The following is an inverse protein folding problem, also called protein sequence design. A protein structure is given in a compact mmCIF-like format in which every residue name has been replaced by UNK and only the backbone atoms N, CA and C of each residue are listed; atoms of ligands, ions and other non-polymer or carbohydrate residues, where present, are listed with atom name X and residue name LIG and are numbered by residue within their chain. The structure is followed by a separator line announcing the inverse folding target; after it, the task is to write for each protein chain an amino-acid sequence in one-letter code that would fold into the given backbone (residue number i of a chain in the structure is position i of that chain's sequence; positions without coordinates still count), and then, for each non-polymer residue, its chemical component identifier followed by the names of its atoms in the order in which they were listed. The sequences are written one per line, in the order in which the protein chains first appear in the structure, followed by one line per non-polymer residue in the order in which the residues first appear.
data_IF_424803472969
#
_entry.id   IF_424803472969
#
_cell.length_a   1.000
_cell.length_b   1.000
_cell.length_c   1.000
_cell.angle_alpha   90.00
_cell.angle_beta   90.00
_cell.angle_gamma   90.00
#
_symmetry.space_group_name_H-M   'P 1'
#
loop_
_entity.id
_entity.type
_entity.pdbx_description
1 polymer ?
#
# COMPACT_ATOMS: atom_id res chain seq x y z
N UNK A 1 38.44 33.06 -13.42
CA UNK A 1 38.39 31.11 -12.98
C UNK A 1 37.54 30.53 -12.94
N UNK A 2 36.26 30.90 -13.79
CA UNK A 2 35.47 30.22 -13.67
C UNK A 2 35.24 29.09 -15.13
N UNK A 3 36.02 29.49 -16.39
CA UNK A 3 36.41 29.24 -17.12
C UNK A 3 36.77 27.54 -17.31
N UNK A 4 37.87 27.29 -16.53
CA UNK A 4 38.37 26.32 -16.76
C UNK A 4 37.22 24.90 -15.91
N UNK A 5 36.40 25.37 -15.12
CA UNK A 5 35.53 24.50 -14.19
C UNK A 5 34.48 24.06 -15.76
N UNK A 6 34.32 24.75 -16.50
CA UNK A 6 33.54 24.52 -17.04
C UNK A 6 33.53 23.29 -18.58
N UNK A 7 35.12 23.52 -18.79
CA UNK A 7 35.61 22.94 -19.78
C UNK A 7 36.21 21.15 -19.67
N UNK A 8 36.22 21.24 -18.12
CA UNK A 8 36.41 20.01 -17.51
C UNK A 8 35.02 19.57 -17.33
N UNK A 9 34.23 19.63 -17.60
CA UNK A 9 32.88 18.61 -17.12
C UNK A 9 32.42 19.09 -15.65
N UNK A 10 33.09 20.17 -15.05
CA UNK A 10 32.57 20.34 -13.45
C UNK A 10 32.67 21.14 -12.91
N UNK A 11 31.49 22.04 -13.90
CA UNK A 11 30.70 23.06 -13.15
C UNK A 11 29.23 22.38 -12.97
N UNK A 12 28.62 23.18 -12.05
CA UNK A 12 27.56 23.01 -11.22
C UNK A 12 26.92 24.03 -10.84
N UNK A 13 25.62 23.70 -10.43
CA UNK A 13 25.30 25.21 -9.72
C UNK A 13 23.85 24.24 -9.11
N UNK A 14 23.84 24.75 -7.37
CA UNK A 14 23.35 23.69 -6.71
C UNK A 14 22.85 24.55 -5.00
N UNK A 15 21.76 23.81 -4.65
CA UNK A 15 21.34 24.93 -3.08
C UNK A 15 21.45 24.04 -2.04
N UNK A 16 22.37 24.10 -1.31
CA UNK A 16 22.46 22.93 0.23
C UNK A 16 22.00 23.82 1.44
N UNK A 17 21.27 23.42 2.42
CA UNK A 17 20.53 23.76 3.44
C UNK A 17 21.81 24.40 3.89
N UNK A 18 21.44 25.56 4.82
CA UNK A 18 22.05 26.72 5.82
C UNK A 18 22.65 26.02 6.79
N UNK A 19 22.21 24.57 7.71
CA UNK A 19 22.49 24.21 8.31
C UNK A 19 23.57 23.02 8.59
N UNK A 20 24.53 22.76 6.46
CA UNK A 20 25.45 22.56 6.57
C UNK A 20 26.49 22.83 6.79
N UNK A 21 27.56 21.97 7.64
CA UNK A 21 28.76 22.54 7.88
C UNK A 21 29.44 22.42 6.08
N UNK A 22 29.62 23.39 5.80
CA UNK A 22 30.21 24.29 4.38
C UNK A 22 31.56 23.34 3.94
N UNK A 23 31.89 21.93 4.34
CA UNK A 23 33.16 21.45 3.91
C UNK A 23 32.94 20.77 3.06
N UNK A 24 33.08 21.35 1.91
CA UNK A 24 33.04 20.17 0.43
C UNK A 24 31.98 20.23 -0.45
N UNK A 25 32.10 19.79 -1.80
CA UNK A 25 31.23 20.28 -2.91
C UNK A 25 30.14 19.85 -2.68
N UNK A 26 29.56 18.79 -1.77
CA UNK A 26 28.32 18.17 -1.78
C UNK A 26 28.63 17.37 0.00
N UNK A 27 28.53 18.25 0.73
CA UNK A 27 28.51 17.70 2.26
C UNK A 27 27.44 17.05 2.87
N UNK A 28 26.57 17.65 2.16
CA UNK A 28 24.98 16.53 2.51
C UNK A 28 24.09 16.49 0.98
N UNK A 29 22.91 16.27 1.76
CA UNK A 29 22.00 16.16 0.43
C UNK A 29 21.50 17.62 0.10
N UNK A 30 21.55 17.39 -1.61
CA UNK A 30 21.59 19.20 -2.13
C UNK A 30 20.48 18.89 -3.61
N UNK A 31 20.39 19.73 -3.99
CA UNK A 31 19.78 19.72 -5.51
C UNK A 31 20.81 20.49 -6.26
N UNK A 32 21.14 19.83 -7.23
CA UNK A 32 22.28 20.73 -8.04
C UNK A 32 21.55 20.57 -9.91
N UNK A 33 22.40 21.12 -10.49
CA UNK A 33 21.87 21.42 -11.83
C UNK A 33 23.47 20.79 -12.57
N UNK A 34 23.76 20.17 -13.51
CA UNK A 34 24.73 20.05 -14.50
C UNK A 34 23.99 21.12 -15.83
N UNK A 35 25.00 22.00 -16.14
CA UNK A 35 25.02 22.04 -17.78
C UNK A 35 25.39 21.93 -18.61
N UNK A 36 25.22 21.76 -19.64
CA UNK A 36 26.02 20.99 -21.15
C UNK A 36 26.60 21.52 -21.52
N UNK A 37 26.97 23.02 -21.26
CA UNK A 37 27.79 24.00 -21.76
C UNK A 37 27.49 25.70 -20.91
N UNK A 38 28.63 26.32 -21.04
CA UNK A 38 28.51 27.66 -19.99
C UNK A 38 27.83 28.55 -20.77
N UNK A 39 27.91 28.29 -21.76
CA UNK A 39 27.79 30.48 -22.98
C UNK A 39 27.00 29.97 -23.38
N UNK A 40 25.88 28.46 -23.45
CA UNK A 40 24.85 28.64 -24.54
C UNK A 40 24.28 27.10 -23.95
N UNK A 41 23.85 27.49 -22.56
CA UNK A 41 22.92 26.05 -22.04
C UNK A 41 21.70 25.28 -22.96
N UNK A 42 21.96 24.64 -23.45
CA UNK A 42 20.49 24.17 -24.10
C UNK A 42 19.97 22.74 -22.81
N UNK A 43 20.72 21.79 -22.87
CA UNK A 43 20.55 20.71 -22.22
C UNK A 43 21.25 20.54 -20.33
N UNK A 44 20.57 20.51 -19.71
CA UNK A 44 21.20 20.06 -18.60
C UNK A 44 20.38 18.47 -17.55
N UNK A 45 21.53 18.37 -16.49
CA UNK A 45 20.98 17.26 -15.70
C UNK A 45 20.48 18.19 -14.21
N UNK A 46 19.19 17.90 -13.80
CA UNK A 46 18.89 18.25 -12.40
C UNK A 46 18.76 16.56 -11.27
N UNK A 47 19.57 17.35 -10.68
CA UNK A 47 19.88 15.71 -9.96
C UNK A 47 19.40 16.48 -8.04
N UNK A 48 18.87 15.20 -7.42
CA UNK A 48 19.21 15.19 -5.96
C UNK A 48 20.25 14.89 -5.51
N UNK A 49 21.65 14.91 -4.67
CA UNK A 49 22.32 14.58 -5.06
C UNK A 49 23.01 14.53 -3.28
N UNK A 50 23.63 13.58 -3.05
CA UNK A 50 24.12 13.08 -1.70
C UNK A 50 25.81 13.68 -1.73
N UNK A 51 26.32 14.12 -0.13
CA UNK A 51 27.70 14.86 -0.56
C UNK A 51 28.74 13.76 -0.61
N UNK A 52 29.73 13.93 -1.23
CA UNK A 52 30.61 13.40 -2.01
C UNK A 52 32.23 13.33 -0.45
N UNK A 53 31.88 13.83 0.60
CA UNK A 53 32.86 13.91 1.85
C UNK A 53 32.46 14.03 2.50
N UNK A 54 30.94 14.11 3.21
CA UNK A 54 29.86 13.78 4.05
C UNK A 54 29.36 12.43 4.62
N UNK A 55 30.06 11.57 3.38
CA UNK A 55 29.30 10.03 3.02
C UNK A 55 28.75 9.34 4.55
N UNK A 56 28.93 9.54 5.66
CA UNK A 56 28.63 8.95 7.12
C UNK A 56 27.35 9.70 7.57
N UNK A 57 26.94 11.34 7.03
CA UNK A 57 25.64 11.69 7.73
C UNK A 57 24.51 11.46 6.89
N UNK A 58 25.60 11.89 5.25
CA UNK A 58 24.22 11.15 4.22
C UNK A 58 23.57 10.33 3.57
N UNK A 59 24.55 8.91 4.56
CA UNK A 59 24.32 8.03 4.16
C UNK A 59 22.48 7.01 5.30
N UNK A 60 22.59 7.82 5.98
CA UNK A 60 21.50 7.63 7.40
C UNK A 60 20.34 8.42 6.10
N UNK A 61 20.09 9.95 5.64
CA UNK A 61 19.50 10.38 5.00
C UNK A 61 19.13 9.45 3.72
N UNK A 62 20.34 9.03 2.97
CA UNK A 62 19.77 8.10 1.79
C UNK A 62 19.24 6.66 2.25
N UNK A 63 19.79 6.27 3.42
CA UNK A 63 18.82 4.92 3.68
C UNK A 63 17.36 5.19 3.91
N UNK A 64 16.81 6.21 4.38
CA UNK A 64 15.51 6.86 4.75
C UNK A 64 14.19 6.00 3.49
N UNK A 65 13.48 5.06 3.84
CA UNK A 65 12.74 4.49 3.00
C UNK A 65 12.07 5.48 2.15
N UNK A 66 11.11 6.86 2.86
CA UNK A 66 10.90 7.66 2.33
C UNK A 66 11.29 8.26 1.03
N UNK A 67 12.22 8.59 1.36
CA UNK A 67 13.05 9.17 0.54
C UNK A 67 13.37 8.80 -0.73
N UNK A 68 13.63 7.51 -1.05
CA UNK A 68 13.56 6.72 -1.89
C UNK A 68 12.07 6.60 -2.72
N UNK A 69 10.92 6.72 -1.88
CA UNK A 69 9.23 7.00 -2.51
C UNK A 69 9.59 7.76 -3.08
N UNK A 70 10.34 9.41 -2.48
CA UNK A 70 10.04 10.37 -2.71
C UNK A 70 10.60 10.42 -4.40
N UNK A 71 11.67 10.06 -4.67
CA UNK A 71 12.22 9.94 -5.89
C UNK A 71 11.47 9.42 -6.39
N UNK A 72 10.75 8.38 -6.43
CA UNK A 72 10.00 7.18 -7.24
C UNK A 72 8.60 8.20 -8.07
N UNK A 73 8.36 9.04 -7.02
CA UNK A 73 7.45 10.21 -7.47
C UNK A 73 7.77 11.13 -8.47
N UNK A 74 9.08 11.46 -8.33
CA UNK A 74 9.21 11.85 -9.00
C UNK A 74 9.34 11.68 -10.53
N UNK A 75 9.02 10.33 -11.07
CA UNK A 75 9.16 9.61 -12.15
C UNK A 75 8.20 10.40 -12.92
N UNK A 76 8.44 10.81 -14.82
CA UNK A 76 7.67 11.38 -15.45
C UNK A 76 7.52 9.75 -16.78
N UNK A 77 6.82 9.50 -16.83
CA UNK A 77 6.25 8.71 -17.99
C UNK A 77 7.12 8.53 -19.35
N UNK A 78 8.04 9.53 -19.54
CA UNK A 78 9.09 10.27 -20.84
C UNK A 78 10.03 9.53 -20.74
N UNK A 79 10.69 8.76 -19.65
CA UNK A 79 11.62 8.11 -20.01
C UNK A 79 13.49 8.56 -19.78
N UNK A 80 13.02 10.38 -18.93
CA UNK A 80 14.09 10.99 -18.62
C UNK A 80 14.46 11.29 -17.42
N UNK A 81 13.89 10.45 -16.29
CA UNK A 81 14.07 10.21 -14.97
C UNK A 81 15.00 8.95 -14.64
N UNK A 82 15.77 9.04 -13.79
CA UNK A 82 16.61 7.96 -13.88
C UNK A 82 16.44 7.96 -12.08
N UNK A 83 16.70 6.58 -11.51
CA UNK A 83 17.23 6.51 -10.42
C UNK A 83 18.15 5.44 -9.83
N UNK A 84 19.08 5.36 -8.54
CA UNK A 84 19.33 4.34 -8.18
C UNK A 84 18.43 3.15 -7.38
N UNK A 85 18.58 2.08 -7.83
CA UNK A 85 17.61 0.83 -6.73
C UNK A 85 18.27 1.01 -6.07
N UNK A 86 19.43 1.26 -5.74
CA UNK A 86 19.81 0.70 -3.89
C UNK A 86 20.86 2.19 -3.84
N UNK A 87 20.84 1.66 -2.17
CA UNK A 87 21.70 3.24 -1.93
C UNK A 87 22.84 1.98 -1.26
N UNK A 88 22.78 1.37 -1.11
CA UNK A 88 23.65 0.02 -1.06
C UNK A 88 25.32 0.56 -1.79
N UNK A 89 24.48 0.52 -3.25
CA UNK A 89 25.79 -0.17 -4.38
C UNK A 89 25.76 1.74 -4.70
N UNK A 90 27.43 2.24 -3.68
CA UNK A 90 27.03 4.11 -4.13
C UNK A 90 28.23 4.12 -5.27
N UNK A 91 28.65 2.64 -5.95
CA UNK A 91 29.85 2.69 -6.84
C UNK A 91 29.04 2.65 -8.21
N UNK A 92 27.36 2.70 -8.19
CA UNK A 92 26.69 2.21 -9.88
C UNK A 92 26.03 3.55 -9.41
N UNK A 93 26.05 4.52 -10.79
CA UNK A 93 25.31 5.42 -11.35
C UNK A 93 24.05 4.30 -12.14
N UNK A 94 23.08 4.45 -12.26
CA UNK A 94 22.04 3.71 -12.87
C UNK A 94 22.53 3.81 -14.72
N UNK A 95 22.66 2.60 -14.97
CA UNK A 95 22.88 1.98 -16.31
C UNK A 95 22.44 2.63 -17.53
N UNK A 96 21.14 2.73 -16.92
CA UNK A 96 20.85 3.47 -18.11
C UNK A 96 20.96 4.46 -18.45
N UNK A 97 20.81 5.85 -16.87
CA UNK A 97 21.14 7.34 -17.43
C UNK A 97 22.41 7.50 -18.20
N UNK A 98 23.61 6.20 -17.62
CA UNK A 98 24.86 6.01 -18.25
C UNK A 98 24.85 6.09 -19.92
N UNK A 99 23.84 5.06 -19.93
CA UNK A 99 23.60 4.60 -21.74
C UNK A 99 23.20 5.85 -22.49
N UNK A 100 22.19 6.29 -22.18
CA UNK A 100 21.14 7.55 -22.64
C UNK A 100 21.83 8.79 -22.83
N UNK A 101 23.02 8.88 -21.50
CA UNK A 101 23.90 10.00 -21.62
C UNK A 101 24.89 10.17 -22.88
N UNK A 102 25.19 9.02 -23.21
CA UNK A 102 26.57 8.78 -23.67
C UNK A 102 25.55 7.98 -24.88
N UNK A 103 24.77 8.14 -25.57
CA UNK A 103 24.14 7.91 -26.70
C UNK A 103 23.59 9.79 -26.86
N UNK A 104 22.94 9.82 -26.29
CA UNK A 104 22.36 11.32 -26.55
C UNK A 104 22.71 12.68 -26.20
N UNK A 105 23.48 12.44 -24.90
CA UNK A 105 24.28 13.81 -24.69
C UNK A 105 25.55 13.64 -23.98
N UNK A 106 26.22 13.43 -24.96
CA UNK A 106 27.75 13.03 -24.77
C UNK A 106 28.43 14.25 -24.41
N UNK A 107 28.28 15.33 -23.95
CA UNK A 107 28.50 16.66 -23.14
C UNK A 107 28.73 16.51 -22.07
N UNK A 108 27.77 15.62 -21.38
CA UNK A 108 26.94 15.21 -19.82
C UNK A 108 27.94 14.34 -19.35
N UNK A 109 28.44 13.47 -20.47
CA UNK A 109 29.16 12.38 -19.99
C UNK A 109 30.77 12.34 -18.54
N UNK A 110 31.16 13.25 -18.99
CA UNK A 110 32.18 13.62 -17.90
C UNK A 110 31.33 13.89 -16.40
N UNK A 111 30.56 14.35 -16.27
CA UNK A 111 29.39 14.97 -15.22
C UNK A 111 29.27 13.50 -14.74
N UNK A 112 28.40 13.10 -15.60
CA UNK A 112 27.69 11.26 -15.29
C UNK A 112 29.04 10.36 -14.53
N UNK A 113 30.26 10.82 -14.96
CA UNK A 113 31.04 9.64 -14.32
C UNK A 113 32.22 10.23 -13.36
N UNK A 114 31.97 11.33 -13.35
CA UNK A 114 32.78 12.02 -11.60
C UNK A 114 31.83 12.01 -10.70
N UNK A 115 30.23 12.33 -11.11
CA UNK A 115 29.69 12.19 -10.03
C UNK A 115 28.55 11.23 -10.07
N UNK A 116 29.11 9.87 -10.74
CA UNK A 116 28.42 8.84 -10.25
C UNK A 116 27.94 8.05 -8.64
N UNK A 117 28.82 8.51 -7.71
CA UNK A 117 28.51 7.80 -6.36
C UNK A 117 27.38 8.59 -6.22
N UNK A 118 27.69 9.83 -6.42
CA UNK A 118 26.85 10.53 -5.53
C UNK A 118 25.24 10.96 -6.38
N UNK A 119 24.65 10.56 -7.13
CA UNK A 119 22.95 10.96 -7.46
C UNK A 119 22.20 10.00 -7.74
N UNK A 120 21.66 9.67 -6.87
CA UNK A 120 20.64 9.15 -6.41
C UNK A 120 19.42 9.10 -7.03
N UNK A 121 19.08 10.27 -7.44
CA UNK A 121 17.71 10.54 -8.73
C UNK A 121 18.11 11.86 -9.56
N UNK A 122 18.12 11.36 -10.51
CA UNK A 122 18.79 12.44 -11.75
C UNK A 122 17.21 12.45 -13.28
N UNK A 123 17.68 13.83 -13.24
CA UNK A 123 16.45 13.97 -14.68
C UNK A 123 17.28 14.93 -15.83
N UNK A 124 16.92 14.11 -16.91
CA UNK A 124 17.43 15.16 -18.20
C UNK A 124 16.31 15.80 -18.60
N UNK A 125 17.18 16.96 -18.60
CA UNK A 125 16.12 18.52 -18.96
C UNK A 125 16.36 18.67 -20.86
N UNK A 126 15.99 18.11 -21.66
CA UNK A 126 16.40 18.52 -23.06
C UNK A 126 16.74 19.12 -24.02
N UNK A 127 15.50 20.55 -23.61
CA UNK A 127 15.76 21.97 -23.78
C UNK A 127 15.16 22.44 -22.72
N UNK A 128 16.45 23.76 -22.24
CA UNK A 128 15.82 24.53 -20.91
C UNK A 128 14.89 25.83 -21.51
N UNK A 129 14.48 25.66 -22.90
CA UNK A 129 13.82 27.11 -23.09
C UNK A 129 12.48 26.55 -23.70
N UNK A 130 12.28 25.56 -23.35
CA UNK A 130 10.54 24.77 -23.59
C UNK A 130 9.91 25.33 -22.02
N UNK A 131 8.77 25.43 -22.10
CA UNK A 131 8.28 26.46 -20.93
C UNK A 131 7.88 25.32 -20.18
N UNK A 132 7.33 23.99 -20.35
CA UNK A 132 7.98 23.18 -19.20
C UNK A 132 9.36 22.98 -18.32
N UNK A 133 10.29 22.67 -18.85
CA UNK A 133 11.45 22.81 -18.33
C UNK A 133 12.14 23.71 -16.94
N UNK A 134 11.42 24.66 -16.89
CA UNK A 134 11.26 25.48 -15.42
C UNK A 134 9.80 24.30 -14.38
N UNK A 135 9.12 24.12 -14.81
CA UNK A 135 7.99 23.36 -14.04
C UNK A 135 8.58 22.79 -13.34
N UNK A 136 9.50 21.51 -14.47
CA UNK A 136 10.33 19.98 -13.90
C UNK A 136 10.87 20.95 -12.78
N UNK A 137 12.26 21.44 -13.00
CA UNK A 137 13.33 22.36 -12.19
C UNK A 137 12.49 22.60 -10.93
N UNK A 138 11.37 23.47 -10.78
CA UNK A 138 11.17 23.85 -9.99
C UNK A 138 10.11 22.76 -8.77
N UNK A 139 9.72 21.74 -9.46
CA UNK A 139 9.52 20.44 -8.88
C UNK A 139 10.41 19.61 -8.36
N UNK A 140 11.56 19.91 -8.93
CA UNK A 140 12.27 18.68 -8.32
C UNK A 140 12.97 19.77 -6.96
N UNK A 141 13.07 20.72 -7.27
CA UNK A 141 13.86 22.05 -6.30
C UNK A 141 12.52 22.04 -5.30
N UNK A 142 11.67 21.87 -5.39
CA UNK A 142 10.17 22.07 -4.22
C UNK A 142 10.20 20.42 -3.33
N UNK A 143 10.76 19.58 -3.88
CA UNK A 143 10.42 18.34 -3.23
C UNK A 143 11.76 18.21 -2.61
N UNK A 144 12.99 18.87 -2.82
CA UNK A 144 14.69 19.16 -1.92
C UNK A 144 14.12 19.75 -1.02
N UNK A 145 13.22 21.38 -1.46
CA UNK A 145 12.99 22.00 -0.02
C UNK A 145 12.10 21.25 1.01
N UNK A 146 11.05 20.47 0.38
CA UNK A 146 10.33 19.90 1.42
C UNK A 146 10.69 18.73 1.92
N UNK A 147 12.10 18.15 1.49
CA UNK A 147 12.53 16.73 2.23
C UNK A 147 13.52 17.45 3.54
N UNK A 148 14.08 19.07 2.97
CA UNK A 148 14.81 19.96 4.30
C UNK A 148 14.23 20.49 5.11
N UNK A 149 12.48 20.28 5.04
CA UNK A 149 11.52 21.27 6.01
C UNK A 149 12.03 22.80 5.90
N UNK A 150 12.31 22.97 4.71
CA UNK A 150 12.46 24.25 3.85
C UNK A 150 11.52 24.99 4.55
N UNK A 151 11.58 26.59 4.33
CA UNK A 151 11.02 27.79 3.84
C UNK A 151 10.12 28.30 5.62
N UNK A 152 9.72 29.72 4.82
CA UNK A 152 9.01 30.36 5.81
C UNK A 152 7.48 29.65 4.90
N UNK A 153 6.14 30.50 5.75
CA UNK A 153 5.13 29.91 5.74
C UNK A 153 4.40 30.67 4.33
N UNK A 154 4.99 31.44 3.76
CA UNK A 154 4.88 31.69 2.41
C UNK A 154 5.79 30.97 1.02
N UNK A 155 7.15 30.84 1.41
CA UNK A 155 7.76 29.67 0.24
C UNK A 155 7.12 28.25 0.60
N UNK A 156 6.46 27.66 1.84
CA UNK A 156 6.02 26.59 1.87
C UNK A 156 4.68 26.61 0.93
N UNK A 157 3.85 27.63 0.75
CA UNK A 157 2.97 27.51 -0.21
C UNK A 157 3.38 27.63 -1.94
N UNK A 158 4.06 27.88 -1.72
CA UNK A 158 4.84 27.79 -3.43
C UNK A 158 5.55 26.63 -3.43
N UNK A 159 6.00 26.36 -2.39
CA UNK A 159 6.40 24.55 -2.53
C UNK A 159 5.54 23.85 -2.63
N UNK A 160 3.90 23.66 -2.31
CA UNK A 160 3.15 23.12 -2.16
C UNK A 160 2.27 23.34 -3.50
N UNK A 161 2.27 24.03 -4.13
CA UNK A 161 1.60 24.46 -5.32
C UNK A 161 2.89 23.38 -6.91
N UNK A 162 4.30 23.98 -6.79
CA UNK A 162 4.86 23.13 -7.58
C UNK A 162 4.56 21.33 -7.00
N UNK A 163 4.86 20.78 -6.02
CA UNK A 163 4.32 19.08 -5.39
C UNK A 163 3.13 19.22 -5.93
N UNK A 164 2.52 19.75 -5.82
CA UNK A 164 0.92 19.31 -7.07
C UNK A 164 1.20 19.00 -7.82
N UNK A 165 1.65 19.55 -8.84
CA UNK A 165 2.22 19.13 -10.46
C UNK A 165 2.69 17.51 -10.63
N UNK A 166 3.50 17.34 -9.57
CA UNK A 166 3.70 15.68 -9.23
C UNK A 166 2.26 14.92 -9.42
N UNK A 167 2.56 14.19 -10.75
CA UNK A 167 1.35 13.57 -11.35
C UNK A 167 1.23 12.51 -10.40
N UNK A 168 -0.30 12.58 -9.93
CA UNK A 168 -0.96 11.83 -8.50
C UNK A 168 -1.17 10.66 -9.50
N UNK A 169 -0.67 9.40 -9.15
CA UNK A 169 -1.47 8.49 -9.71
C UNK A 169 -2.85 7.95 -9.70
N UNK A 170 -3.58 8.22 -10.69
CA UNK A 170 -4.85 8.02 -10.32
C UNK A 170 -5.73 7.17 -9.79
N UNK A 171 -6.05 7.22 -8.44
CA UNK A 171 -6.94 6.07 -7.73
C UNK A 171 -7.28 5.24 -8.49
N UNK A 172 -7.23 3.57 -8.48
CA UNK A 172 -7.75 3.02 -9.59
C UNK A 172 -9.23 3.25 -8.89
N UNK A 173 -10.12 2.42 -9.33
CA UNK A 173 -11.67 2.49 -9.19
C UNK A 173 -10.82 0.72 -8.37
N UNK A 174 -11.40 0.63 -7.25
CA UNK A 174 -11.14 -1.06 -6.66
C UNK A 174 -11.92 -1.47 -6.51
N UNK A 175 -13.16 -1.12 -6.57
CA UNK A 175 -14.03 -2.03 -6.44
C UNK A 175 -14.52 -2.86 -8.07
N UNK A 176 -14.12 -2.14 -9.26
CA UNK A 176 -14.02 -2.29 -10.67
C UNK A 176 -13.29 -2.96 -10.93
N UNK A 177 -11.72 -3.27 -10.51
CA UNK A 177 -10.82 -4.11 -10.38
C UNK A 177 -10.95 -5.17 -9.66
N UNK A 178 -11.06 -5.10 -8.43
CA UNK A 178 -11.49 -6.38 -7.91
C UNK A 178 -12.94 -7.17 -8.66
N UNK A 179 -13.51 -6.05 -9.07
CA UNK A 179 -14.60 -7.12 -10.29
C UNK A 179 -14.22 -7.77 -11.72
N UNK A 180 -13.06 -6.64 -11.95
CA UNK A 180 -12.33 -7.79 -12.97
C UNK A 180 -11.64 -8.71 -12.85
N UNK A 181 -10.87 -8.43 -11.60
CA UNK A 181 -10.00 -10.18 -11.20
C UNK A 181 -11.18 -10.93 -10.59
N UNK A 182 -12.37 -10.89 -10.08
CA UNK A 182 -13.26 -11.85 -9.53
C UNK A 182 -13.31 -12.94 -11.25
N UNK A 183 -13.79 -11.77 -12.08
CA UNK A 183 -14.40 -12.83 -13.43
C UNK A 183 -13.19 -13.50 -14.22
N UNK A 184 -11.47 -12.97 -13.95
CA UNK A 184 -10.38 -13.60 -14.42
C UNK A 184 -10.22 -15.37 -13.36
N UNK A 185 -10.45 -15.03 -12.22
CA UNK A 185 -9.90 -15.51 -10.82
C UNK A 185 -10.98 -16.04 -10.31
N UNK A 186 -12.11 -15.68 -9.66
CA UNK A 186 -13.49 -16.41 -9.47
C UNK A 186 -13.03 -15.93 -7.96
N UNK A 187 -12.06 -16.52 -7.26
CA UNK A 187 -11.33 -16.34 -6.03
C UNK A 187 -10.33 -15.34 -5.38
N UNK A 188 -10.97 -14.31 -4.81
CA UNK A 188 -9.98 -12.92 -4.15
C UNK A 188 -9.92 -13.05 -2.86
N UNK A 189 -8.38 -12.47 -2.16
CA UNK A 189 -8.34 -12.32 -1.45
C UNK A 189 -7.94 -10.46 -1.05
N UNK A 190 -8.79 -10.07 -0.53
CA UNK A 190 -8.94 -8.74 0.10
C UNK A 190 -7.85 -8.60 1.23
N UNK A 191 -6.90 -7.95 1.08
CA UNK A 191 -6.04 -7.82 2.53
C UNK A 191 -5.60 -6.35 3.13
N UNK A 192 -5.13 -6.29 3.79
CA UNK A 192 -4.50 -4.66 4.16
C UNK A 192 -4.59 -3.95 5.39
N UNK A 193 -3.97 -3.13 5.74
CA UNK A 193 -4.34 -3.01 7.45
C UNK A 193 -5.90 -2.64 7.91
N UNK A 194 -6.17 -2.54 9.11
CA UNK A 194 -7.24 -2.06 9.91
C UNK A 194 -8.03 -0.69 9.04
N UNK A 195 -9.15 -0.95 9.46
CA UNK A 195 -9.85 0.20 8.81
C UNK A 195 -9.78 0.80 7.24
N UNK A 196 -9.19 -0.41 6.14
CA UNK A 196 -9.02 0.29 5.00
C UNK A 196 -10.74 -0.47 4.20
N UNK A 197 -11.26 -0.54 5.03
CA UNK A 197 -12.75 -0.92 4.08
C UNK A 197 -13.24 -2.27 3.38
N UNK A 198 -11.97 -3.27 3.69
CA UNK A 198 -12.16 -4.84 2.82
C UNK A 198 -13.62 -5.21 2.86
N UNK A 199 -14.15 -5.40 4.19
CA UNK A 199 -15.55 -5.87 4.84
C UNK A 199 -16.72 -5.39 3.76
N UNK A 200 -16.17 -3.94 4.20
CA UNK A 200 -17.86 -2.90 3.17
C UNK A 200 -17.43 -2.93 1.64
N UNK A 201 -16.04 -2.83 1.23
CA UNK A 201 -16.11 -3.27 -0.30
C UNK A 201 -16.52 -4.50 -0.85
N UNK A 202 -15.91 -5.86 -0.08
CA UNK A 202 -17.19 -7.31 -0.32
C UNK A 202 -18.27 -6.97 -0.42
N UNK A 203 -19.20 -6.07 0.74
CA UNK A 203 -20.37 -5.96 0.81
C UNK A 203 -21.03 -4.80 0.02
N UNK A 204 -20.21 -4.35 -0.70
CA UNK A 204 -20.44 -2.97 -2.00
C UNK A 204 -20.63 -4.01 -3.49
N UNK A 205 -19.49 -4.87 -3.60
CA UNK A 205 -19.34 -5.80 -4.50
C UNK A 205 -20.40 -6.68 -4.62
N UNK A 206 -21.07 -7.66 -3.59
CA UNK A 206 -21.67 -8.32 -3.01
C UNK A 206 -23.50 -7.75 -4.08
N UNK A 207 -23.60 -6.43 -4.02
CA UNK A 207 -24.70 -5.85 -4.74
C UNK A 207 -25.03 -6.39 -5.82
N UNK A 208 -23.78 -6.50 -6.95
CA UNK A 208 -23.97 -7.33 -8.41
C UNK A 208 -23.93 -8.66 -8.71
N UNK A 209 -24.47 -9.00 -7.41
CA UNK A 209 -24.64 -10.70 -7.61
C UNK A 209 -26.17 -11.08 -6.99
N UNK A 210 -26.98 -12.05 -7.66
CA UNK A 210 -28.42 -12.53 -7.46
C UNK A 210 -28.16 -13.20 -5.75
N UNK A 211 -27.21 -13.93 -5.09
CA UNK A 211 -27.08 -14.63 -4.44
C UNK A 211 -25.95 -14.11 -3.39
N UNK A 212 -25.99 -13.84 -2.76
CA UNK A 212 -24.58 -13.85 -1.61
C UNK A 212 -24.55 -14.20 -0.15
N UNK A 213 -23.52 -14.79 0.03
CA UNK A 213 -23.68 -16.31 1.58
C UNK A 213 -22.44 -15.26 2.24
N UNK A 214 -22.47 -15.12 3.36
CA UNK A 214 -21.32 -14.49 4.25
C UNK A 214 -21.50 -15.54 5.29
N UNK A 215 -19.76 -15.84 5.94
CA UNK A 215 -19.23 -16.55 6.51
C UNK A 215 -18.31 -15.24 7.39
N UNK A 216 -18.38 -14.90 8.60
CA UNK A 216 -16.74 -14.03 9.44
C UNK A 216 -16.28 -15.20 10.34
N UNK A 217 -15.23 -15.48 9.78
CA UNK A 217 -14.28 -16.76 10.53
C UNK A 217 -13.56 -16.26 11.72
N UNK A 218 -13.71 -16.82 13.00
CA UNK A 218 -12.79 -16.51 14.39
C UNK A 218 -12.36 -18.02 14.89
N UNK A 219 -11.53 -17.93 15.70
CA UNK A 219 -10.68 -18.98 16.18
C UNK A 219 -11.27 -20.44 16.17
N UNK A 220 -12.71 -20.49 16.64
CA UNK A 220 -13.46 -21.52 17.07
C UNK A 220 -13.96 -22.26 15.76
N UNK A 221 -13.70 -21.10 14.72
CA UNK A 221 -14.51 -21.52 13.49
C UNK A 221 -13.62 -22.86 13.05
N UNK A 222 -14.75 -24.17 12.70
CA UNK A 222 -14.70 -25.58 12.32
C UNK A 222 -15.19 -25.83 10.92
N UNK A 223 -14.54 -27.08 10.31
CA UNK A 223 -15.42 -27.65 9.06
C UNK A 223 -16.76 -27.72 9.16
N UNK A 224 -17.41 -28.45 10.79
CA UNK A 224 -18.66 -28.55 10.40
C UNK A 224 -19.59 -26.98 10.80
N UNK A 225 -18.77 -25.96 11.08
CA UNK A 225 -19.66 -25.27 11.00
C UNK A 225 -19.71 -24.48 9.09
N UNK A 226 -18.76 -24.04 8.78
CA UNK A 226 -18.34 -23.73 7.27
C UNK A 226 -19.08 -24.46 6.20
N UNK A 227 -18.30 -25.76 6.33
CA UNK A 227 -18.87 -26.90 5.54
C UNK A 227 -20.20 -28.21 5.50
N UNK A 228 -20.17 -28.69 6.48
CA UNK A 228 -20.84 -29.74 6.85
C UNK A 228 -20.56 -30.50 8.25
N UNK A 229 -21.66 -30.76 9.12
CA UNK A 229 -20.81 -31.76 10.01
C UNK A 229 -22.54 -32.10 10.83
N UNK A 230 -22.40 -32.96 11.98
CA UNK A 230 -23.48 -33.11 12.38
C UNK A 230 -23.78 -32.56 13.89
N UNK A 231 -25.27 -32.21 14.41
CA UNK A 231 -25.11 -31.62 15.12
C UNK A 231 -26.24 -32.34 16.08
N UNK A 232 -26.49 -32.56 17.70
CA UNK A 232 -27.42 -33.12 18.26
C UNK A 232 -29.17 -32.59 18.04
N UNK A 233 -29.93 -33.43 17.84
CA UNK A 233 -31.70 -33.24 17.37
C UNK A 233 -31.92 -32.44 18.89
N UNK A 234 -31.59 -31.11 19.16
CA UNK A 234 -32.19 -30.20 20.30
C UNK A 234 -33.98 -29.72 19.77
N UNK A 235 -34.57 -30.72 19.11
CA UNK A 235 -36.34 -30.31 18.63
C UNK A 235 -36.56 -31.24 19.93
N UNK A 236 -37.68 -31.10 20.64
CA UNK A 236 -38.63 -31.44 21.33
C UNK A 236 -39.54 -31.86 20.36
N UNK A 237 -40.59 -33.31 20.24
CA UNK A 237 -41.18 -33.82 19.31
C UNK A 237 -42.30 -32.87 19.77
N UNK A 238 -43.34 -32.34 18.67
CA UNK A 238 -44.92 -32.24 18.34
C UNK A 238 -45.39 -33.08 17.56
N UNK A 239 -44.79 -33.57 16.46
CA UNK A 239 -45.51 -34.18 15.74
C UNK A 239 -44.57 -35.53 14.57
N UNK A 240 -43.96 -36.21 15.20
CA UNK A 240 -43.29 -37.36 14.32
C UNK A 240 -44.16 -38.21 14.34
N UNK A 241 -44.14 -39.12 13.51
CA UNK A 241 -44.79 -40.52 13.30
C UNK A 241 -44.28 -41.70 14.26
N UNK A 242 -45.23 -41.94 14.57
CA UNK A 242 -45.05 -42.88 16.10
C UNK A 242 -44.12 -44.18 16.08
N UNK A 243 -43.70 -44.45 14.56
CA UNK A 243 -43.47 -45.41 13.86
C UNK A 243 -42.05 -45.69 13.28
N UNK A 244 -40.90 -44.53 13.97
CA UNK A 244 -39.30 -44.01 13.98
C UNK A 244 -38.79 -43.52 15.54
N UNK A 245 -37.48 -43.90 15.05
CA UNK A 245 -36.56 -43.73 16.39
C UNK A 245 -36.65 -42.52 15.87
N UNK A 246 -36.30 -41.29 17.12
CA UNK A 246 -35.56 -39.85 16.97
C UNK A 246 -34.27 -40.11 16.45
N UNK A 247 -34.39 -39.50 15.37
CA UNK A 247 -32.86 -39.10 14.88
C UNK A 247 -32.10 -38.32 16.07
N UNK A 248 -31.34 -38.99 16.72
CA UNK A 248 -30.39 -38.06 17.50
C UNK A 248 -29.42 -37.23 17.15
N UNK A 249 -29.05 -37.17 16.07
CA UNK A 249 -27.93 -36.57 15.37
C UNK A 249 -28.92 -36.08 13.92
N UNK A 250 -28.99 -34.61 13.58
CA UNK A 250 -29.22 -34.29 12.39
C UNK A 250 -28.06 -33.67 11.78
N UNK A 251 -28.09 -33.24 10.20
CA UNK A 251 -26.67 -32.43 9.44
C UNK A 251 -27.04 -31.40 9.47
N UNK A 252 -25.85 -30.81 9.82
CA UNK A 252 -25.69 -29.28 9.57
C UNK A 252 -25.11 -28.54 8.85
N UNK A 253 -25.36 -27.75 8.30
CA UNK A 253 -25.43 -27.42 6.58
C UNK A 253 -24.33 -26.42 7.05
N UNK A 254 -23.19 -26.27 6.68
CA UNK A 254 -22.37 -24.74 6.59
C UNK A 254 -22.90 -24.04 5.46
N UNK A 255 -21.96 -22.69 5.65
CA UNK A 255 -22.32 -21.91 4.45
C UNK A 255 -21.99 -22.33 2.96
N UNK A 256 -20.55 -22.50 3.31
CA UNK A 256 -20.53 -22.99 1.95
C UNK A 256 -21.23 -24.37 1.09
N UNK A 257 -21.22 -25.20 1.85
CA UNK A 257 -22.75 -26.43 1.12
C UNK A 257 -23.69 -25.67 0.59
N UNK A 258 -24.47 -24.72 1.36
CA UNK A 258 -25.40 -23.74 1.04
C UNK A 258 -25.19 -22.99 -0.30
N UNK A 259 -24.13 -22.44 -0.35
CA UNK A 259 -23.62 -21.74 -1.57
C UNK A 259 -23.68 -22.44 -2.67
N UNK A 260 -23.07 -24.05 -2.59
CA UNK A 260 -22.70 -24.67 -3.36
C UNK A 260 -24.20 -25.15 -3.76
N UNK A 261 -24.76 -25.59 -2.90
CA UNK A 261 -26.37 -26.38 -3.26
C UNK A 261 -26.99 -25.78 -3.83
N UNK A 262 -27.03 -23.91 -3.49
CA UNK A 262 -28.08 -23.04 -4.32
C UNK A 262 -27.72 -22.85 -5.67
N UNK A 263 -25.87 -22.73 -6.03
CA UNK A 263 -25.51 -22.31 -7.44
C UNK A 263 -26.06 -23.45 -8.14
N UNK A 264 -25.75 -24.75 -7.61
CA UNK A 264 -26.38 -25.87 -8.95
C UNK A 264 -28.22 -25.79 -9.01
N UNK A 265 -28.64 -25.33 -7.78
CA UNK A 265 -29.74 -25.55 -8.38
C UNK A 265 -30.50 -23.81 -8.74
N UNK A 266 -29.77 -22.82 -9.51
CA UNK A 266 -29.83 -21.81 -9.89
C UNK A 266 -28.30 -21.51 -10.67
N UNK A 267 -28.42 -22.53 -12.18
CA UNK A 267 -27.08 -22.24 -12.59
C UNK A 267 -26.56 -21.44 -13.49
N UNK A 268 -28.15 -19.99 -13.52
CA UNK A 268 -28.09 -18.89 -14.32
C UNK A 268 -27.80 -17.39 -13.56
N UNK A 269 -27.73 -17.49 -12.07
CA UNK A 269 -27.35 -16.43 -11.17
C UNK A 269 -26.10 -16.96 -10.58
N UNK A 270 -25.71 -15.50 -10.72
CA UNK A 270 -24.44 -15.33 -10.09
C UNK A 270 -24.30 -15.62 -8.51
N UNK A 271 -23.53 -15.98 -8.00
CA UNK A 271 -23.66 -16.06 -6.36
C UNK A 271 -22.25 -15.95 -5.98
N UNK A 272 -22.25 -14.91 -4.89
CA UNK A 272 -20.93 -14.93 -4.15
C UNK A 272 -20.91 -15.43 -2.72
N UNK A 273 -19.68 -15.83 -2.22
CA UNK A 273 -19.22 -16.66 -0.71
C UNK A 273 -18.45 -15.66 -0.67
N UNK A 274 -18.98 -14.95 0.48
CA UNK A 274 -17.76 -13.41 1.36
C UNK A 274 -17.61 -14.67 2.94
N UNK A 275 -16.22 -14.67 2.80
CA UNK A 275 -15.68 -14.93 4.12
C UNK A 275 -14.75 -13.97 4.98
N UNK A 276 -15.37 -13.30 5.54
CA UNK A 276 -14.62 -12.15 6.47
C UNK A 276 -13.37 -12.85 7.71
N UNK A 277 -12.63 -12.21 7.53
CA UNK A 277 -11.00 -12.47 8.66
C UNK A 277 -10.86 -14.10 8.42
N UNK A 278 -10.53 -14.49 6.86
CA UNK A 278 -10.36 -15.70 6.76
C UNK A 278 -9.08 -16.42 7.62
N UNK A 279 -7.77 -15.31 8.01
CA UNK A 279 -7.10 -15.87 8.72
C UNK A 279 -7.41 -16.12 10.60
N UNK A 280 -8.53 -15.73 10.86
CA UNK A 280 -8.79 -15.82 12.14
C UNK A 280 -9.40 -17.24 12.64
N UNK A 281 -9.39 -18.02 11.61
CA UNK A 281 -9.43 -19.71 11.76
C UNK A 281 -8.18 -20.57 11.53
N UNK A 282 -7.88 -21.54 11.96
CA UNK A 282 -7.28 -22.50 11.13
C UNK A 282 -7.64 -23.43 10.02
N UNK A 283 -7.02 -22.36 8.79
CA UNK A 283 -7.54 -22.80 7.88
C UNK A 283 -7.13 -24.09 7.08
N UNK A 284 -6.08 -24.92 7.51
CA UNK A 284 -6.56 -26.00 7.15
C UNK A 284 -7.17 -27.42 8.06
N UNK A 285 -7.64 -27.08 8.85
CA UNK A 285 -9.16 -27.44 9.42
C UNK A 285 -10.02 -27.31 9.15
N UNK A 286 -10.04 -25.66 8.59
CA UNK A 286 -11.37 -25.32 8.19
C UNK A 286 -11.87 -25.87 6.73
N UNK A 287 -10.73 -25.60 5.76
CA UNK A 287 -10.89 -25.54 4.51
C UNK A 287 -10.33 -27.23 3.89
N UNK A 288 -8.88 -27.51 4.72
CA UNK A 288 -7.97 -28.66 4.24
C UNK A 288 -8.66 -29.49 3.39
N UNK A 289 -9.79 -30.47 3.85
CA UNK A 289 -10.98 -31.40 3.03
C UNK A 289 -11.24 -31.47 2.08
N UNK A 290 -11.60 -29.54 1.76
CA UNK A 290 -12.14 -29.21 0.61
C UNK A 290 -11.13 -27.80 -0.33
N UNK A 291 -10.08 -27.86 0.26
CA UNK A 291 -9.06 -27.18 -0.89
C UNK A 291 -9.32 -27.26 -2.08
N UNK A 292 -8.96 -28.49 -2.39
CA UNK A 292 -9.17 -28.96 -3.89
C UNK A 292 -10.11 -28.45 -4.69
N UNK A 293 -11.67 -28.25 -3.99
CA UNK A 293 -12.61 -27.44 -5.05
C UNK A 293 -12.13 -25.71 -5.47
N UNK A 294 -11.02 -25.25 -4.68
CA UNK A 294 -10.69 -24.09 -5.13
C UNK A 294 -9.75 -23.81 -6.18
N UNK A 295 -9.10 -24.83 -6.85
CA UNK A 295 -8.58 -24.71 -8.06
C UNK A 295 -9.35 -24.62 -8.96
N UNK A 296 -9.40 -23.23 -9.90
CA UNK A 296 -10.19 -22.72 -10.96
C UNK A 296 -9.16 -23.47 -12.62
N UNK A 297 -8.69 -23.71 -12.23
CA UNK A 297 -7.51 -23.78 -13.37
C UNK A 297 -6.90 -25.23 -14.31
N UNK A 298 -7.68 -26.10 -13.07
CA UNK A 298 -7.69 -27.51 -13.81
C UNK A 298 -8.77 -27.72 -14.70
N UNK A 299 -8.21 -28.36 -15.64
CA UNK A 299 -9.32 -28.71 -17.51
C UNK A 299 -10.15 -29.94 -17.42
N UNK A 300 -9.48 -30.82 -16.10
CA UNK A 300 -9.71 -32.56 -15.88
C UNK A 300 -9.45 -32.72 -14.58
N UNK A 301 -10.51 -32.72 -13.72
CA UNK A 301 -10.50 -33.16 -12.64
C UNK A 301 -11.29 -34.84 -12.46
N UNK A 302 -10.19 -35.60 -11.64
CA UNK A 302 -10.52 -36.90 -11.51
C UNK A 302 -11.48 -37.25 -10.24
N UNK A 303 -10.82 -36.55 -9.33
CA UNK A 303 -11.37 -37.45 -7.51
C UNK A 303 -12.54 -35.97 -7.58
N UNK A 304 -13.76 -36.51 -7.11
CA UNK A 304 -14.43 -36.14 -6.84
C UNK A 304 -14.90 -35.92 -4.73
N UNK A 305 -15.35 -35.05 -4.15
CA UNK A 305 -15.71 -34.82 -3.00
C UNK A 305 -17.04 -35.41 -2.15
N UNK A 306 -17.36 -35.36 -1.33
CA UNK A 306 -18.51 -35.74 -0.51
C UNK A 306 -18.55 -34.74 0.25
N UNK A 307 -19.52 -33.64 -0.03
CA UNK A 307 -20.33 -32.93 1.34
C UNK A 307 -21.49 -33.50 1.36
N UNK A 308 -21.45 -34.13 2.62
CA UNK A 308 -23.04 -34.57 2.81
C UNK A 308 -23.71 -35.24 1.84
N UNK A 309 -24.57 -34.60 1.00
CA UNK A 309 -25.81 -35.59 0.09
C UNK A 309 -24.71 -34.85 -0.42
N UNK A 310 -24.11 -33.81 -1.17
CA UNK A 310 -23.21 -33.37 -3.08
C UNK A 310 -22.01 -34.13 -3.04
N UNK A 311 -21.96 -34.73 -4.36
CA UNK A 311 -20.50 -35.50 -4.75
C UNK A 311 -20.05 -34.04 -5.80
N UNK A 312 -19.28 -33.40 -5.64
CA UNK A 312 -18.34 -32.17 -6.02
C UNK A 312 -16.98 -32.68 -6.71
N UNK A 313 -16.55 -32.29 -7.65
CA UNK A 313 -15.05 -32.45 -7.84
C UNK A 313 -14.59 -30.55 -8.29
N UNK A 314 -15.84 -29.92 -8.38
CA UNK A 314 -15.11 -28.23 -8.41
C UNK A 314 -16.54 -27.52 -7.98
N UNK A 315 -15.75 -26.18 -7.88
CA UNK A 315 -17.10 -25.33 -7.41
C UNK A 315 -17.55 -25.24 -8.14
N UNK A 316 -19.35 -24.73 -8.62
CA UNK A 316 -19.91 -24.41 -9.43
C UNK A 316 -19.24 -23.33 -10.27
N UNK A 317 -19.24 -23.30 -11.29
CA UNK A 317 -19.15 -21.88 -12.55
C UNK A 317 -19.09 -20.70 -12.13
N UNK A 318 -20.41 -20.59 -10.87
CA UNK A 318 -21.41 -19.25 -11.01
C UNK A 318 -20.77 -19.13 -9.88
N UNK A 319 -19.74 -19.72 -8.84
CA UNK A 319 -19.57 -18.99 -7.40
C UNK A 319 -18.70 -18.51 -8.00
N UNK A 320 -18.44 -17.23 -7.14
CA UNK A 320 -17.23 -16.06 -7.32
C UNK A 320 -17.44 -16.12 -5.27
N UNK A 321 -15.68 -15.88 -4.88
CA UNK A 321 -14.92 -16.14 -3.59
C UNK A 321 -14.74 -14.90 -3.11
N UNK A 322 -14.87 -13.99 -2.11
CA UNK A 322 -14.45 -13.06 -1.69
C UNK A 322 -13.84 -13.50 -0.03
N UNK A 323 -12.72 -13.44 0.23
CA UNK A 323 -12.33 -13.24 1.63
C UNK A 323 -11.34 -12.10 1.99
N UNK A 324 -11.61 -11.86 2.96
CA UNK A 324 -11.44 -10.74 4.09
C UNK A 324 -9.69 -10.97 4.74
N UNK A 325 -8.76 -10.38 4.52
CA UNK A 325 -7.97 -10.40 5.97
C UNK A 325 -7.09 -9.58 6.47
N UNK A 326 -6.74 -9.22 7.61
CA UNK A 326 -6.29 -8.49 8.26
C UNK A 326 -4.41 -8.51 8.12
N UNK A 327 -3.72 -7.42 7.77
CA UNK A 327 -2.01 -7.40 7.56
C UNK A 327 -1.71 -7.55 8.98
N UNK A 328 -2.35 -6.16 9.64
CA UNK A 328 -1.49 -5.99 10.75
C UNK A 328 -1.44 -7.42 11.90
N UNK A 329 -2.64 -8.00 12.07
CA UNK A 329 -2.93 -9.40 12.40
C UNK A 329 -1.58 -10.38 12.85
N UNK A 330 -0.18 -10.44 12.74
CA UNK A 330 0.51 -10.98 12.14
C UNK A 330 0.59 -12.77 13.63
N UNK A 331 -0.18 -12.65 14.79
CA UNK A 331 -0.19 -13.57 16.05
C UNK A 331 -1.19 -14.90 15.27
N UNK A 332 -2.10 -14.00 13.76
CA UNK A 332 -2.76 -15.34 13.39
C UNK A 332 -2.10 -15.82 12.37
N UNK A 333 -3.06 -17.28 12.36
CA UNK A 333 -1.93 -18.19 11.07
C UNK A 333 -1.26 -18.47 10.18
N UNK A 334 0.13 -18.26 9.96
CA UNK A 334 0.27 -17.93 8.49
C UNK A 334 -0.46 -18.40 7.72
N UNK A 335 -0.71 -17.71 6.64
CA UNK A 335 -1.47 -17.85 5.25
C UNK A 335 -0.90 -18.82 4.23
N UNK A 336 -1.11 -20.33 4.65
CA UNK A 336 -0.17 -21.79 3.99
C UNK A 336 -0.51 -21.42 2.38
N UNK A 337 0.85 -21.68 2.36
CA UNK A 337 0.95 -21.32 0.52
C UNK A 337 0.31 -22.12 -0.39
N UNK A 338 -0.39 -23.15 -0.08
CA UNK A 338 -1.54 -23.57 -0.22
C UNK A 338 -3.25 -22.96 -0.67
N UNK A 339 -3.33 -21.76 0.01
CA UNK A 339 -4.25 -20.89 -0.37
C UNK A 339 -3.65 -19.74 -1.03
N UNK A 340 -2.47 -19.58 -1.14
CA UNK A 340 -1.61 -17.92 -1.81
C UNK A 340 -1.94 -18.69 -3.57
N UNK A 341 -1.72 -19.89 -3.94
CA UNK A 341 -1.81 -20.19 -4.97
C UNK A 341 -3.39 -20.32 -5.58
N UNK A 342 -4.14 -20.39 -5.05
CA UNK A 342 -5.52 -21.01 -5.13
C UNK A 342 -6.23 -19.20 -5.35
N UNK A 343 -6.18 -17.90 -4.37
CA UNK A 343 -6.51 -17.35 -4.78
C UNK A 343 -6.03 -15.73 -5.22
N UNK A 344 -6.32 -15.46 -5.54
CA UNK A 344 -5.65 -13.74 -6.19
C UNK A 344 -5.80 -12.67 -4.84
N UNK A 345 -4.98 -12.16 -5.34
CA UNK A 345 -4.41 -11.35 -3.77
C UNK A 345 -4.81 -9.78 -4.61
N UNK A 346 -5.52 -9.12 -3.44
CA UNK A 346 -5.71 -7.48 -4.33
C UNK A 346 -5.19 -7.11 -2.81
N UNK A 347 -4.40 -5.93 -2.70
CA UNK A 347 -4.22 -5.08 -1.49
C UNK A 347 -5.24 -3.97 -1.63
N UNK A 348 -5.88 -3.26 -0.64
CA UNK A 348 -6.00 -2.32 -0.08
C UNK A 348 -5.64 -1.36 0.44
N UNK A 349 -5.26 -0.41 -0.10
CA UNK A 349 -4.41 0.73 0.73
C UNK A 349 -5.27 1.98 1.52
N UNK A 350 -4.83 2.24 2.78
CA UNK A 350 -5.47 3.58 3.25
C UNK A 350 -5.44 4.80 1.67
N UNK A 351 -6.55 5.39 1.69
CA UNK A 351 -6.82 6.68 0.94
C UNK A 351 -7.72 7.80 1.40
N UNK A 352 -7.93 8.62 0.84
CA UNK A 352 -8.76 9.50 1.47
C UNK A 352 -10.12 9.28 0.78
N UNK A 353 -11.25 9.32 1.30
CA UNK A 353 -12.47 9.34 0.58
C UNK A 353 -13.90 10.12 1.01
N UNK A 354 -14.78 10.29 0.46
CA UNK A 354 -15.95 10.82 0.40
C UNK A 354 -16.87 10.52 1.34
N UNK A 355 -16.75 10.28 2.20
CA UNK A 355 -17.99 9.74 3.51
C UNK A 355 -19.50 9.91 2.89
N UNK A 356 -20.24 9.27 3.50
CA UNK A 356 -21.89 9.32 3.09
C UNK A 356 -22.30 10.63 4.32
N UNK A 357 -23.93 11.19 3.55
CA UNK A 357 -24.23 12.09 4.78
C UNK A 357 -23.96 12.08 6.61
N UNK A 358 -23.80 13.30 7.12
CA UNK A 358 -23.70 13.80 8.45
C UNK A 358 -22.54 12.95 8.76
N UNK A 359 -21.30 12.27 7.71
CA UNK A 359 -19.95 12.34 8.51
C UNK A 359 -19.22 12.91 7.61
N UNK A 360 -17.99 13.45 8.20
CA UNK A 360 -17.28 13.53 7.54
C UNK A 360 -15.62 13.09 7.34
N UNK A 361 -14.75 13.42 6.53
CA UNK A 361 -13.36 13.06 6.47
C UNK A 361 -12.58 13.68 6.96
N UNK A 362 -11.57 13.84 8.01
CA UNK A 362 -10.97 14.35 8.67
C UNK A 362 -9.25 14.02 7.37
N UNK A 363 -8.89 14.74 6.44
CA UNK A 363 -8.09 15.44 5.56
C UNK A 363 -6.86 15.04 5.95
N UNK A 364 -6.82 16.63 6.96
CA UNK A 364 -5.61 16.80 7.62
C UNK A 364 -4.84 16.00 8.78
N UNK A 365 -5.79 15.43 9.45
CA UNK A 365 -5.15 14.34 10.37
C UNK A 365 -4.55 13.17 9.61
N UNK A 366 -5.40 12.59 8.92
CA UNK A 366 -5.30 11.26 8.43
C UNK A 366 -3.70 12.01 7.35
N UNK A 367 -3.80 12.92 6.33
CA UNK A 367 -2.10 13.05 5.93
C UNK A 367 -0.99 13.17 6.78
N UNK A 368 -1.27 13.85 7.70
CA UNK A 368 -0.21 13.63 8.80
C UNK A 368 0.58 12.71 9.62
N UNK A 369 -0.61 11.37 9.51
CA UNK A 369 -0.36 10.40 9.60
C UNK A 369 0.30 9.61 8.95
N UNK A 370 -0.39 9.94 7.60
CA UNK A 370 -0.02 9.31 6.59
C UNK A 370 1.61 9.67 5.57
N UNK A 371 1.44 10.70 6.03
CA UNK A 371 3.29 11.35 5.83
C UNK A 371 4.12 10.63 6.58
N UNK A 372 4.08 10.53 7.95
CA UNK A 372 4.79 9.94 8.88
C UNK A 372 5.46 8.31 8.07
N UNK A 373 4.20 7.59 8.20
CA UNK A 373 4.39 6.30 7.40
C UNK A 373 5.01 6.23 6.35
N UNK A 374 4.78 6.93 5.14
CA UNK A 374 5.58 7.67 3.92
C UNK A 374 6.82 7.38 4.12
N UNK A 375 6.92 8.15 5.65
CA UNK A 375 8.77 9.19 5.22
C UNK A 375 9.31 7.62 5.95
N UNK A 376 8.88 7.08 7.29
CA UNK A 376 9.23 6.46 7.97
C UNK A 376 9.23 4.43 7.56
N UNK A 377 7.96 4.32 7.27
CA UNK A 377 7.99 3.09 7.33
C UNK A 377 8.59 2.03 6.18
N UNK A 378 9.20 0.86 6.08
CA UNK A 378 9.83 -0.18 5.40
C UNK A 378 8.86 -0.41 4.55
N UNK A 379 8.85 -1.15 3.43
CA UNK A 379 7.95 -1.48 2.35
C UNK A 379 6.78 -2.29 3.32
N UNK A 380 7.53 -3.35 3.93
CA UNK A 380 6.80 -4.34 4.87
C UNK A 380 5.93 -3.55 5.71
N UNK A 381 6.02 -2.16 6.13
CA UNK A 381 5.42 -1.37 7.62
C UNK A 381 4.46 -0.45 6.83
N UNK A 382 4.40 -0.18 5.57
CA UNK A 382 3.22 0.29 5.09
C UNK A 382 1.96 -0.34 4.96
N UNK A 383 2.37 -1.75 5.28
CA UNK A 383 0.81 -2.14 5.43
C UNK A 383 0.04 -2.16 6.53
N UNK A 384 0.89 -1.65 7.77
CA UNK A 384 0.56 -1.51 9.41
C UNK A 384 -0.36 0.48 8.99
N UNK A 385 -0.58 0.96 8.04
CA UNK A 385 -0.93 2.10 7.78
C UNK A 385 -2.47 2.16 8.01
N UNK A 386 -2.84 2.77 9.38
CA UNK A 386 -4.60 3.15 9.73
C UNK A 386 -4.90 3.18 8.42
N UNK A 387 -5.95 2.69 8.43
CA UNK A 387 -7.04 2.78 6.87
C UNK A 387 -7.95 4.30 7.22
N UNK A 388 -8.41 4.18 6.14
CA UNK A 388 -9.38 5.61 6.25
C UNK A 388 -10.69 5.52 7.20
N UNK A 389 -11.24 4.97 7.68
CA UNK A 389 -12.12 4.43 8.48
C UNK A 389 -11.74 5.25 10.18
N UNK A 390 -10.81 5.15 10.25
CA UNK A 390 -10.20 5.75 11.44
C UNK A 390 -10.28 7.32 11.56
N UNK A 391 -10.33 8.03 10.38
CA UNK A 391 -10.67 9.38 10.52
C UNK A 391 -12.11 9.81 9.58
N UNK A 392 -12.85 9.25 9.44
CA UNK A 392 -14.14 9.51 9.36
C UNK A 392 -15.34 9.87 10.82
N UNK A 393 -15.42 10.88 10.77
CA UNK A 393 -16.22 11.07 12.28
C UNK A 393 -17.51 11.97 11.78
N UNK A 394 -18.67 11.86 12.35
CA UNK A 394 -19.89 12.57 12.81
C UNK A 394 -19.62 13.79 12.34
N UNK A 395 -19.93 14.61 11.22
CA UNK A 395 -20.06 16.31 11.01
C UNK A 395 -19.95 17.06 11.90
N UNK A 396 -21.00 16.97 13.04
CA UNK A 396 -21.48 17.49 14.10
C UNK A 396 -20.13 16.95 15.49
N UNK A 397 -19.79 17.97 15.89
CA UNK A 397 -18.20 17.79 17.10
C UNK A 397 -17.25 17.00 16.30
N UNK A 398 -16.81 17.10 14.80
CA UNK A 398 -16.02 16.57 14.25
C UNK A 398 -14.39 16.71 15.25
N UNK A 399 -14.56 17.58 15.72
CA UNK A 399 -13.21 18.09 15.88
C UNK A 399 -12.70 17.04 17.23
N UNK A 400 -13.69 17.25 18.26
CA UNK A 400 -13.61 16.60 19.74
C UNK A 400 -13.60 14.70 19.30
N UNK A 401 -14.69 14.41 18.20
CA UNK A 401 -14.48 12.81 17.93
C UNK A 401 -12.94 12.41 17.35
N UNK A 402 -12.28 13.59 16.20
CA UNK A 402 -11.28 13.29 16.04
C UNK A 402 -10.53 12.98 17.43
N UNK A 403 -10.39 14.02 18.08
CA UNK A 403 -8.95 13.96 18.90
C UNK A 403 -9.19 12.83 20.41
N UNK A 404 -10.55 12.28 20.35
CA UNK A 404 -10.87 11.07 21.60
C UNK A 404 -10.50 9.40 20.11
N UNK A 405 -10.66 9.95 18.97
CA UNK A 405 -10.18 8.84 17.79
C UNK A 405 -8.45 8.89 18.21
N UNK A 406 -8.25 9.77 18.23
CA UNK A 406 -6.41 10.21 18.03
C UNK A 406 -6.02 9.34 19.48
N UNK A 407 -6.88 9.65 21.08
CA UNK A 407 -6.32 9.38 21.93
C UNK A 407 -6.90 7.90 22.63
N UNK A 408 -7.95 7.26 21.77
CA UNK A 408 -8.35 6.02 22.45
C UNK A 408 -8.27 4.63 21.15
N UNK A 409 -8.13 5.17 20.09
CA UNK A 409 -7.78 4.35 18.97
C UNK A 409 -6.24 4.53 18.41
N UNK A 410 -6.06 6.03 18.25
CA UNK A 410 -4.69 5.65 17.04
C UNK A 410 -3.63 5.93 17.73
N UNK A 411 -3.68 6.02 18.99
CA UNK A 411 -2.00 6.35 19.99
C UNK A 411 -2.01 5.30 20.79
N UNK A 412 -3.18 4.27 21.29
CA UNK A 412 -3.20 2.79 21.63
C UNK A 412 -2.32 1.80 20.58
N UNK A 413 -3.21 1.94 19.22
CA UNK A 413 -2.39 1.41 17.69
C UNK A 413 -0.69 1.03 17.57
N UNK A 414 -0.30 2.92 17.72
CA UNK A 414 0.94 2.90 17.17
C UNK A 414 1.64 3.01 18.31
N UNK A 415 1.33 2.78 19.69
CA UNK A 415 1.94 1.83 20.38
C UNK A 415 2.36 0.56 20.53
N UNK A 416 1.31 -0.38 19.85
CA UNK A 416 1.52 -1.56 19.97
C UNK A 416 2.22 -1.93 18.87
N UNK A 417 2.35 -1.27 17.45
CA UNK A 417 3.09 -1.34 16.70
C UNK A 417 4.96 -0.98 17.49
N UNK A 418 4.59 0.07 18.06
CA UNK A 418 6.57 0.52 18.43
C UNK A 418 6.61 -0.46 19.47
N UNK A 419 5.48 -0.65 20.47
CA UNK A 419 6.33 -2.32 21.39
C UNK A 419 6.72 -3.22 20.74
N UNK A 420 5.70 -3.79 19.32
CA UNK A 420 6.61 -5.21 18.73
C UNK A 420 7.69 -4.95 17.61
N UNK A 421 8.21 -3.40 17.39
CA UNK A 421 9.41 -3.05 17.01
C UNK A 421 9.41 -2.54 15.76
N UNK A 422 8.06 -2.36 14.98
CA UNK A 422 7.79 -1.59 14.12
C UNK A 422 8.06 -0.17 14.01
N UNK A 423 8.37 1.08 13.08
CA UNK A 423 8.07 2.17 12.79
C UNK A 423 9.00 2.75 13.63
N UNK A 424 10.02 2.22 14.34
CA UNK A 424 10.86 2.62 15.68
C UNK A 424 11.48 4.21 15.42
N UNK A 425 11.88 4.06 14.08
CA UNK A 425 12.41 5.20 13.84
C UNK A 425 11.19 6.62 13.66
N UNK A 426 10.01 6.10 13.52
CA UNK A 426 8.94 7.13 13.92
C UNK A 426 8.30 7.78 14.81
N UNK A 427 9.16 7.19 15.99
CA UNK A 427 8.74 6.77 17.63
C UNK A 427 8.57 8.65 17.82
N UNK A 428 9.43 9.20 17.81
CA UNK A 428 9.33 11.22 17.90
C UNK A 428 8.73 11.55 17.31
N UNK A 429 8.20 11.27 15.54
CA UNK A 429 7.41 11.95 14.92
C UNK A 429 6.25 11.46 15.70
N UNK A 430 5.67 10.39 15.94
CA UNK A 430 4.29 10.14 16.59
C UNK A 430 4.06 10.81 17.99
N UNK A 431 5.03 10.96 18.51
CA UNK A 431 5.15 11.26 20.20
C UNK A 431 4.68 13.58 19.87
N UNK A 432 5.68 14.00 19.10
CA UNK A 432 5.06 14.96 18.58
C UNK A 432 3.88 15.42 18.18
N UNK A 433 3.26 14.45 17.19
CA UNK A 433 2.07 14.68 16.60
C UNK A 433 0.84 14.51 17.65
N UNK A 434 0.67 13.34 18.34
CA UNK A 434 0.17 13.23 19.43
C UNK A 434 0.22 14.37 20.82
N UNK A 435 0.80 14.87 20.75
CA UNK A 435 1.09 16.06 21.86
C UNK A 435 0.31 17.26 21.15
N UNK A 436 0.73 17.56 20.02
CA UNK A 436 0.39 18.89 19.47
C UNK A 436 -0.98 18.29 18.82
N UNK A 437 -1.52 17.58 18.54
CA UNK A 437 -3.47 17.29 18.33
C UNK A 437 -3.97 16.81 19.34
N UNK A 438 -3.62 16.01 20.65
CA UNK A 438 -4.60 15.80 21.61
C UNK A 438 -4.12 16.90 22.48
N UNK A 439 -2.68 17.47 22.64
CA UNK A 439 -2.30 17.89 24.27
C UNK A 439 -2.26 16.68 25.41
N UNK A 440 -1.93 15.22 24.75
CA UNK A 440 -1.50 13.81 25.70
C UNK A 440 -0.30 13.66 25.22
N UNK A 441 0.78 13.10 26.16
CA UNK A 441 1.82 12.89 25.90
C UNK A 441 1.34 11.06 25.60
N UNK A 442 2.28 11.04 24.23
CA UNK A 442 2.35 9.25 23.85
C UNK A 442 2.86 8.48 25.12
N UNK A 443 3.55 8.93 25.88
CA UNK A 443 3.82 7.68 26.96
C UNK A 443 4.49 8.76 28.64
N UNK A 444 3.64 7.95 29.38
CA UNK A 444 3.37 9.04 30.61
C UNK A 444 3.95 8.58 31.64
#
# INVERSE_FOLDING_TARGET
MLDKSFDDGKAYFGFISEDEETTGLYSDFSFVIFPDDMNNVQTCIVCLGVGSAGFKNDYQLASHPGLRRTFLKLNADDGMTFFKTSFDDIESTSSDLKNEIRANYPKLLTVVEKFKTVLPASRIIVDINQDDSFDIIYTWLATYAKIRSWGTADQKKCINEYLAKIPSQAQPNEEEEIQNLLNKRKYVVLQGAPGTGKTFTALNISKSYNKTFFEQFHAETTYSDFVYGIEPNMKKKENEDKDKAPRQFIPKKGVLYQAIKYAQENPKERVLLVIDEINRANLSNVLGPVFYLFEYQTAKRTVKIKIGDLDIDKLPDNIDVIATMNTADRSLAVVDFALRRRFAWYTLRPHEVTPGPGLKFMKETYNKIADIFFEYASDDELHLQPGQSYFIVPSKNKDAEMKDRLIYELMPLIKEYLAEGYLLKAKDSFCDLFLKETGRLMYE
#
